data_IF_690048647414
#
_entry.id   IF_690048647414
#
_cell.length_a   1.000
_cell.length_b   1.000
_cell.length_c   1.000
_cell.angle_alpha   90.00
_cell.angle_beta   90.00
_cell.angle_gamma   90.00
#
_symmetry.space_group_name_H-M   'P 1'
#
loop_
_entity.id
_entity.type
_entity.pdbx_description
1 polymer ?
#
# COMPACT_ATOMS: atom_id res chain seq x y z
N UNK A 1 0.44 16.69 15.29
CA UNK A 1 -1.00 16.49 15.04
C UNK A 1 -1.48 16.81 13.34
N UNK A 2 -2.25 15.70 12.42
CA UNK A 2 -2.23 15.81 11.30
C UNK A 2 -3.10 16.24 10.88
N UNK A 3 -3.24 17.76 9.67
CA UNK A 3 -4.05 18.22 9.54
C UNK A 3 -4.98 17.21 8.73
N UNK A 4 -6.82 17.84 9.22
CA UNK A 4 -7.44 16.45 8.54
C UNK A 4 -7.89 16.71 6.87
N UNK A 5 -7.24 17.93 6.52
CA UNK A 5 -7.16 17.86 5.02
C UNK A 5 -5.84 16.91 4.68
N UNK A 6 -4.62 17.04 5.08
CA UNK A 6 -4.06 15.39 4.40
C UNK A 6 -4.50 14.17 5.01
N UNK A 7 -5.29 13.99 5.91
CA UNK A 7 -5.87 12.59 5.96
C UNK A 7 -6.51 12.45 4.51
N UNK A 8 -7.63 13.27 4.07
CA UNK A 8 -8.28 13.47 3.15
C UNK A 8 -7.92 13.10 1.84
N UNK A 9 -6.57 14.36 1.49
CA UNK A 9 -5.82 14.07 0.29
C UNK A 9 -5.33 13.18 -0.24
N UNK A 10 -4.83 12.36 0.97
CA UNK A 10 -4.18 10.75 1.06
C UNK A 10 -5.03 9.89 0.59
N UNK A 11 -6.63 9.91 1.30
CA UNK A 11 -7.52 9.16 1.22
C UNK A 11 -7.76 8.80 -0.33
N UNK A 12 -8.01 10.22 -1.25
CA UNK A 12 -8.38 10.55 -2.30
C UNK A 12 -7.05 10.13 -3.33
N UNK A 13 -6.09 10.03 -3.00
CA UNK A 13 -5.13 9.85 -4.00
C UNK A 13 -4.92 8.28 -3.73
N UNK A 14 -4.82 7.83 -2.56
CA UNK A 14 -4.85 6.20 -2.60
C UNK A 14 -6.20 5.47 -2.95
N UNK A 15 -7.22 6.20 -3.51
CA UNK A 15 -8.50 5.06 -3.82
C UNK A 15 -8.13 5.45 -5.54
N UNK A 16 -7.78 6.72 -5.95
CA UNK A 16 -7.58 7.00 -7.82
C UNK A 16 -7.23 5.87 -7.74
N UNK A 17 -5.37 5.62 -6.85
CA UNK A 17 -4.48 4.77 -7.43
C UNK A 17 -5.60 3.25 -7.46
N UNK A 18 -5.53 3.18 -6.24
CA UNK A 18 -6.38 1.56 -5.82
C UNK A 18 -7.61 1.12 -6.96
N UNK A 19 -8.44 2.10 -7.60
CA UNK A 19 -9.23 2.61 -8.77
C UNK A 19 -8.76 1.63 -10.34
N UNK A 20 -7.60 2.52 -10.46
CA UNK A 20 -6.94 2.25 -11.25
C UNK A 20 -5.90 0.93 -11.50
N UNK A 21 -5.45 0.85 -10.41
CA UNK A 21 -4.69 -0.82 -10.72
C UNK A 21 -5.99 -1.28 -10.41
N UNK A 22 -7.12 -1.38 -10.10
CA UNK A 22 -8.33 -2.09 -10.05
C UNK A 22 -8.68 -2.93 -11.56
N UNK A 23 -8.64 -1.43 -12.62
CA UNK A 23 -9.25 -1.80 -13.93
C UNK A 23 -8.31 -2.33 -14.68
N UNK A 24 -7.00 -1.88 -14.37
CA UNK A 24 -5.19 -2.36 -14.83
C UNK A 24 -5.19 -4.24 -14.47
N UNK A 25 -5.58 -4.86 -13.64
CA UNK A 25 -5.64 -5.90 -13.40
C UNK A 25 -7.13 -6.75 -13.82
N UNK A 26 -7.79 -6.13 -14.51
CA UNK A 26 -9.29 -6.65 -15.06
C UNK A 26 -8.82 -6.43 -16.52
N UNK A 27 -8.14 -5.78 -17.08
CA UNK A 27 -7.55 -5.66 -18.24
C UNK A 27 -6.70 -6.55 -18.72
N UNK A 28 -5.52 -6.72 -17.68
CA UNK A 28 -4.35 -7.45 -18.02
C UNK A 28 -5.26 -9.13 -17.70
N UNK A 29 -6.10 -9.35 -17.20
CA UNK A 29 -6.23 -10.57 -17.29
C UNK A 29 -7.42 -10.75 -18.06
N UNK A 30 -8.20 -9.89 -19.00
CA UNK A 30 -8.80 -10.02 -19.94
C UNK A 30 -7.68 -10.06 -20.80
N UNK A 31 -6.86 -9.45 -21.19
CA UNK A 31 -5.84 -9.93 -22.50
C UNK A 31 -5.23 -11.27 -22.04
N UNK A 32 -5.06 -12.07 -20.63
CA UNK A 32 -4.39 -12.93 -20.90
C UNK A 32 -5.45 -13.72 -21.08
N UNK A 33 -6.64 -13.97 -21.35
CA UNK A 33 -7.64 -14.73 -21.32
C UNK A 33 -8.05 -14.76 -22.93
N UNK A 34 -7.94 -13.57 -23.68
CA UNK A 34 -8.19 -13.19 -24.68
C UNK A 34 -7.02 -13.98 -25.76
N UNK A 35 -5.46 -13.54 -25.07
CA UNK A 35 -4.29 -14.40 -25.73
C UNK A 35 -3.66 -15.35 -25.15
N UNK A 36 -4.34 -16.34 -24.59
CA UNK A 36 -3.16 -17.47 -23.39
C UNK A 36 -3.32 -18.25 -24.72
N UNK A 37 -4.05 -18.82 -25.89
CA UNK A 37 -3.55 -19.67 -26.59
C UNK A 37 -2.40 -19.38 -27.94
N UNK A 38 -2.37 -17.69 -27.84
CA UNK A 38 -1.45 -17.31 -28.68
C UNK A 38 -0.55 -17.01 -28.73
N UNK A 39 0.02 -16.10 -27.09
CA UNK A 39 0.99 -15.95 -26.50
C UNK A 39 2.26 -16.96 -26.23
N UNK A 40 3.46 -16.31 -26.41
CA UNK A 40 4.49 -17.08 -26.03
C UNK A 40 4.31 -17.12 -24.48
N UNK A 41 4.98 -17.92 -24.35
CA UNK A 41 5.51 -18.09 -22.37
C UNK A 41 6.18 -17.25 -21.64
N UNK A 42 7.01 -16.35 -22.45
CA UNK A 42 7.66 -15.09 -22.00
C UNK A 42 6.40 -13.89 -21.81
N UNK A 43 5.96 -13.72 -23.01
CA UNK A 43 4.85 -12.71 -22.59
C UNK A 43 3.44 -13.20 -21.33
N UNK A 44 3.11 -14.57 -21.38
CA UNK A 44 2.71 -14.69 -20.35
C UNK A 44 3.28 -14.34 -18.92
N UNK A 45 4.30 -14.91 -18.55
CA UNK A 45 5.53 -14.76 -17.41
C UNK A 45 5.27 -13.32 -16.94
N UNK A 46 5.49 -12.38 -17.95
CA UNK A 46 5.40 -11.04 -17.60
C UNK A 46 3.73 -10.43 -17.32
N UNK A 47 2.81 -10.72 -18.14
CA UNK A 47 1.67 -10.39 -17.53
C UNK A 47 1.39 -11.18 -16.44
N UNK A 48 1.56 -12.33 -15.69
CA UNK A 48 1.79 -12.61 -14.75
C UNK A 48 2.24 -11.86 -13.47
N UNK A 49 3.28 -11.16 -13.89
CA UNK A 49 4.63 -10.69 -12.73
C UNK A 49 3.93 -9.14 -12.61
N UNK A 50 3.25 -8.28 -14.35
CA UNK A 50 2.33 -7.18 -13.54
C UNK A 50 1.35 -7.22 -12.81
N UNK A 51 0.53 -8.60 -12.85
CA UNK A 51 -0.61 -9.06 -11.96
C UNK A 51 0.04 -9.22 -10.62
N UNK A 52 0.98 -9.78 -10.28
CA UNK A 52 1.34 -9.99 -9.15
C UNK A 52 1.42 -8.52 -8.42
N UNK A 53 2.05 -7.23 -9.39
CA UNK A 53 2.97 -6.46 -8.57
C UNK A 53 1.43 -5.92 -8.68
N UNK A 54 0.47 -5.68 -9.52
CA UNK A 54 -0.59 -4.67 -9.32
C UNK A 54 -1.75 -5.31 -7.98
N UNK A 55 -1.62 -6.54 -7.85
CA UNK A 55 -2.05 -7.40 -6.64
C UNK A 55 -1.85 -6.54 -5.28
N UNK A 56 -0.25 -6.66 -5.22
CA UNK A 56 0.38 -6.51 -4.12
C UNK A 56 0.45 -4.78 -3.46
N UNK A 57 -0.08 -3.82 -4.90
CA UNK A 57 0.20 -2.47 -4.78
C UNK A 57 -1.69 -2.37 -4.01
N UNK A 58 -2.79 -3.25 -4.58
CA UNK A 58 -3.83 -3.43 -4.12
C UNK A 58 -4.19 -3.48 -2.62
N UNK A 59 -3.04 -4.72 -2.36
CA UNK A 59 -3.15 -5.23 -0.96
C UNK A 59 -2.84 -3.79 0.40
N UNK A 60 -1.43 -3.51 -0.30
CA UNK A 60 -0.52 -2.25 0.54
C UNK A 60 -1.21 -0.75 0.52
N UNK A 61 -2.19 -0.60 -0.23
CA UNK A 61 -2.34 0.87 -0.47
C UNK A 61 -3.73 0.68 0.71
N UNK A 62 -4.27 0.08 1.23
CA UNK A 62 -5.24 -0.71 2.14
C UNK A 62 -4.49 -0.22 3.33
N UNK A 63 -3.36 -1.34 3.30
CA UNK A 63 -2.70 -0.99 4.18
C UNK A 63 -2.08 0.49 5.20
N UNK A 64 -1.70 1.10 3.74
CA UNK A 64 -1.02 2.29 4.13
C UNK A 64 -2.25 3.13 5.15
N UNK A 65 -3.69 3.11 4.19
CA UNK A 65 -4.51 3.84 5.02
C UNK A 65 -4.84 3.38 6.43
N UNK A 66 -4.76 2.28 6.51
CA UNK A 66 -5.02 1.75 8.49
C UNK A 66 -3.73 2.03 9.03
N UNK A 67 -2.59 1.69 9.15
CA UNK A 67 -1.44 2.22 9.36
C UNK A 67 -1.13 3.60 9.99
N UNK A 68 -0.72 3.82 11.39
CA UNK A 68 -0.27 4.73 11.86
C UNK A 68 0.38 5.66 11.05
N UNK A 69 0.26 7.01 10.81
CA UNK A 69 1.41 7.40 10.05
C UNK A 69 2.59 8.34 10.60
N UNK A 70 3.87 6.83 9.55
CA UNK A 70 5.14 7.23 10.08
C UNK A 70 5.65 7.71 8.25
N UNK A 71 6.36 8.94 8.56
CA UNK A 71 6.58 9.61 7.11
C UNK A 71 7.76 8.56 6.80
N UNK A 72 8.85 8.40 7.44
CA UNK A 72 9.53 7.46 6.85
C UNK A 72 9.02 6.02 6.12
N UNK A 73 8.27 5.32 6.98
CA UNK A 73 8.05 3.79 6.54
C UNK A 73 6.56 4.12 5.58
N UNK A 74 6.26 5.13 5.19
CA UNK A 74 5.29 5.86 4.25
C UNK A 74 6.24 5.60 2.98
N UNK A 75 7.47 6.18 3.32
CA UNK A 75 8.35 6.96 2.06
C UNK A 75 9.05 6.21 1.49
N UNK A 76 9.28 4.58 2.52
CA UNK A 76 10.15 3.41 1.73
C UNK A 76 9.15 2.39 1.56
N UNK A 77 7.76 2.57 1.80
CA UNK A 77 6.47 1.56 0.93
C UNK A 77 6.37 1.92 -0.38
N UNK A 78 6.28 3.56 -0.54
CA UNK A 78 5.95 4.12 -1.35
C UNK A 78 7.08 4.11 -2.88
N UNK A 79 8.62 4.21 -2.27
CA UNK A 79 9.59 3.59 -3.25
C UNK A 79 9.61 1.95 -3.52
N UNK A 80 9.40 1.16 -2.54
CA UNK A 80 9.35 0.07 -3.15
C UNK A 80 8.20 -0.08 -3.94
N UNK A 81 6.98 0.65 -3.71
CA UNK A 81 6.01 0.47 -4.94
C UNK A 81 6.92 0.90 -6.62
N UNK A 82 6.94 2.15 -6.43
CA UNK A 82 7.70 2.46 -7.17
C UNK A 82 8.42 1.80 -7.98
N UNK A 83 9.75 1.43 -7.21
CA UNK A 83 11.01 0.45 -7.84
C UNK A 83 10.12 -0.62 -8.30
N UNK A 84 9.33 -1.46 -7.71
CA UNK A 84 9.18 -2.56 -8.61
C UNK A 84 8.08 -2.11 -10.02
N UNK A 85 6.77 -1.24 -10.32
CA UNK A 85 6.60 -0.56 -10.94
C UNK A 85 7.80 -0.03 -12.40
N UNK A 86 8.70 0.86 -11.90
CA UNK A 86 9.47 1.12 -12.76
C UNK A 86 10.35 -0.07 -13.06
N UNK A 87 10.68 -1.20 -12.26
CA UNK A 87 11.40 -2.12 -12.74
C UNK A 87 10.84 -3.30 -13.56
N UNK A 88 9.88 -3.28 -13.29
CA UNK A 88 8.65 -4.12 -13.77
C UNK A 88 8.37 -3.34 -15.67
N UNK A 89 8.39 -2.13 -15.85
CA UNK A 89 8.35 -1.47 -17.00
C UNK A 89 9.42 -1.45 -17.57
N UNK A 90 10.71 -1.09 -17.43
CA UNK A 90 12.23 -1.03 -17.60
C UNK A 90 12.00 -2.54 -18.61
N UNK A 91 12.23 -3.84 -17.16
CA UNK A 91 11.73 -5.38 -17.78
C UNK A 91 11.04 -4.92 -18.97
N UNK A 92 9.98 -5.09 -19.21
CA UNK A 92 9.37 -4.98 -20.20
C UNK A 92 9.78 -4.64 -20.93
N UNK A 93 10.20 -3.26 -21.52
CA UNK A 93 10.98 -2.63 -22.80
C UNK A 93 12.29 -3.68 -22.94
N UNK A 94 13.21 -3.84 -22.05
CA UNK A 94 14.03 -4.66 -22.51
C UNK A 94 13.96 -5.99 -22.94
N UNK A 95 12.95 -6.39 -22.82
CA UNK A 95 12.68 -7.77 -23.62
C UNK A 95 11.42 -7.36 -24.42
N UNK A 96 10.55 -6.55 -24.57
CA UNK A 96 10.15 -6.15 -25.88
C UNK A 96 10.55 -6.60 -27.36
N UNK A 97 11.83 -6.21 -27.81
CA UNK A 97 11.93 -6.83 -29.20
C UNK A 97 12.19 -7.88 -29.29
N UNK A 98 11.94 -8.70 -28.15
CA UNK A 98 12.05 -10.26 -28.64
C UNK A 98 11.29 -10.64 -28.85
N UNK A 99 10.28 -10.17 -28.83
CA UNK A 99 8.60 -10.92 -28.88
C UNK A 99 8.58 -10.65 -30.49
N UNK A 100 8.49 -11.84 -30.85
CA UNK A 100 8.48 -11.63 -32.92
C UNK A 100 7.14 -11.77 -32.73
N UNK A 101 6.16 -11.25 -33.80
CA UNK A 101 4.74 -11.20 -34.19
C UNK A 101 4.96 -12.24 -35.25
N UNK A 102 3.98 -13.02 -35.04
CA UNK A 102 4.47 -14.25 -36.25
C UNK A 102 3.76 -13.74 -37.47
N UNK A 103 4.64 -13.52 -38.32
CA UNK A 103 4.15 -13.08 -39.75
C UNK A 103 3.45 -13.48 -40.84
N UNK A 104 2.04 -13.24 -40.24
CA UNK A 104 0.73 -13.90 -40.58
C UNK A 104 0.03 -12.82 -41.49
N UNK A 105 0.05 -11.76 -41.39
CA UNK A 105 -0.57 -10.63 -42.07
C UNK A 105 0.20 -9.31 -41.57
N UNK A 106 0.18 -8.11 -42.48
CA UNK A 106 0.92 -6.85 -42.18
C UNK A 106 -0.50 -6.31 -40.67
N UNK A 107 -1.71 -6.60 -41.13
CA UNK A 107 -2.52 -5.88 -40.17
C UNK A 107 -2.31 -6.65 -39.02
N UNK A 108 -2.46 -7.73 -38.59
CA UNK A 108 -2.07 -8.48 -37.21
C UNK A 108 -0.66 -7.85 -36.77
N UNK A 109 0.29 -7.80 -37.43
CA UNK A 109 1.69 -7.16 -36.96
C UNK A 109 1.31 -5.72 -36.27
N UNK A 110 0.58 -4.87 -37.03
CA UNK A 110 0.22 -4.02 -36.65
C UNK A 110 -0.73 -3.63 -35.09
N UNK A 111 -1.99 -4.55 -35.31
CA UNK A 111 -2.58 -5.17 -33.84
C UNK A 111 -1.38 -5.44 -32.87
N UNK A 112 -0.83 -6.30 -33.29
CA UNK A 112 0.58 -6.58 -31.85
C UNK A 112 1.59 -5.86 -31.35
N UNK A 113 1.93 -4.76 -32.23
CA UNK A 113 2.92 -3.92 -31.79
C UNK A 113 1.72 -2.71 -31.15
N UNK A 114 0.69 -2.06 -31.47
CA UNK A 114 -0.47 -1.33 -30.88
C UNK A 114 -0.45 -1.42 -29.56
N UNK A 115 -1.07 -3.31 -29.18
CA UNK A 115 -0.95 -3.50 -28.06
C UNK A 115 0.02 -3.37 -26.87
N UNK A 116 1.18 -4.18 -27.90
CA UNK A 116 2.15 -3.80 -26.84
C UNK A 116 2.75 -2.15 -26.47
N UNK A 117 2.43 -1.42 -27.15
CA UNK A 117 2.48 0.44 -26.92
C UNK A 117 2.02 0.85 -26.20
N UNK A 118 0.24 0.33 -25.93
CA UNK A 118 -0.39 0.61 -25.00
C UNK A 118 -0.47 0.03 -23.63
N UNK A 119 -0.04 -0.87 -23.23
CA UNK A 119 0.52 -1.75 -22.14
C UNK A 119 1.53 -1.12 -21.50
N UNK A 120 2.59 -0.45 -22.58
CA UNK A 120 3.38 0.38 -22.70
C UNK A 120 3.52 1.80 -21.54
N UNK A 121 2.59 2.71 -22.47
CA UNK A 121 2.07 3.52 -21.99
C UNK A 121 1.36 3.39 -20.75
N UNK A 122 0.22 2.58 -20.76
CA UNK A 122 -0.48 2.27 -19.37
C UNK A 122 0.42 1.42 -17.79
N UNK A 123 1.62 0.88 -18.41
CA UNK A 123 2.42 0.77 -17.06
C UNK A 123 3.07 1.81 -16.70
N UNK A 124 3.11 2.77 -16.98
CA UNK A 124 3.42 4.12 -16.74
C UNK A 124 2.84 5.04 -15.84
N UNK A 125 1.45 4.64 -15.99
CA UNK A 125 0.32 5.78 -15.51
C UNK A 125 0.56 5.46 -13.90
N UNK A 126 0.77 3.94 -13.40
CA UNK A 126 1.29 3.62 -12.40
C UNK A 126 2.41 4.91 -11.08
N UNK A 127 3.61 4.37 -11.87
CA UNK A 127 4.36 4.94 -11.87
C UNK A 127 4.45 6.38 -11.54
N UNK A 128 3.44 7.26 -12.43
CA UNK A 128 3.38 8.60 -12.79
C UNK A 128 2.58 9.02 -11.29
N UNK A 129 1.33 8.51 -11.12
CA UNK A 129 0.64 8.49 -10.13
C UNK A 129 1.87 8.71 -9.02
N UNK A 130 2.42 7.55 -8.72
CA UNK A 130 2.88 7.50 -7.03
C UNK A 130 4.12 8.39 -6.96
N UNK A 131 4.70 8.58 -8.19
CA UNK A 131 6.00 9.67 -8.04
C UNK A 131 5.02 11.37 -8.19
N UNK A 132 3.76 11.60 -8.64
CA UNK A 132 2.86 12.68 -8.13
C UNK A 132 3.09 12.90 -6.22
N UNK A 133 1.98 11.64 -6.00
CA UNK A 133 2.15 11.71 -4.44
C UNK A 133 3.08 11.58 -3.83
N UNK A 134 4.71 11.12 -4.42
CA UNK A 134 5.97 11.27 -3.88
C UNK A 134 6.28 13.21 -3.52
N UNK A 135 5.94 13.73 -4.56
CA UNK A 135 5.96 15.26 -4.88
C UNK A 135 5.80 15.53 -4.00
N UNK A 136 4.06 15.60 -3.75
CA UNK A 136 3.35 16.12 -2.92
C UNK A 136 3.57 16.06 -1.74
N UNK A 137 4.30 14.84 -1.19
CA UNK A 137 4.87 14.81 0.26
C UNK A 137 6.06 14.88 0.41
N UNK A 138 6.65 15.42 -0.67
CA UNK A 138 8.15 16.17 -0.38
C UNK A 138 7.67 17.69 -0.15
N UNK A 139 6.91 18.61 -1.09
CA UNK A 139 6.53 19.36 -1.01
C UNK A 139 5.64 19.83 0.71
N UNK A 140 4.80 19.26 1.26
CA UNK A 140 4.03 19.04 2.69
C UNK A 140 5.04 19.06 3.38
N UNK A 141 6.63 18.26 3.30
CA UNK A 141 7.40 18.62 4.04
C UNK A 141 8.32 19.73 4.17
N UNK A 142 8.44 19.88 3.13
CA UNK A 142 9.26 21.22 2.68
C UNK A 142 8.68 22.38 3.18
N UNK A 143 7.18 22.66 2.76
CA UNK A 143 6.32 23.81 3.50
C UNK A 143 6.09 23.72 4.86
N UNK A 144 5.95 22.50 5.61
CA UNK A 144 6.19 22.63 7.34
C UNK A 144 7.01 23.09 7.95
N UNK A 145 6.92 24.21 8.55
CA UNK A 145 7.90 24.84 9.59
C UNK A 145 8.61 24.04 10.07
N UNK A 146 9.63 23.47 10.00
CA UNK A 146 10.41 22.50 10.79
C UNK A 146 10.40 23.08 12.22
N UNK A 147 10.01 22.36 13.31
CA UNK A 147 10.07 22.91 14.06
C UNK A 147 11.48 22.35 14.50
N UNK A 148 12.60 23.54 14.01
CA UNK A 148 13.86 24.05 14.50
C UNK A 148 13.27 24.02 16.14
N UNK A 149 13.38 22.79 16.90
CA UNK A 149 14.06 22.72 18.60
C UNK A 149 14.98 22.71 18.16
N UNK A 150 15.34 23.70 18.64
CA UNK A 150 16.34 24.15 20.16
C UNK A 150 17.18 23.14 20.64
N UNK A 151 18.35 23.22 19.98
CA UNK A 151 19.08 22.36 20.57
C UNK A 151 19.00 23.25 21.98
N UNK A 152 18.68 22.84 23.43
CA UNK A 152 19.05 23.56 24.51
C UNK A 152 20.47 23.44 25.08
N UNK A 153 21.25 23.80 24.71
CA UNK A 153 22.51 23.97 24.88
C UNK A 153 22.21 24.00 26.94
N UNK A 154 22.32 22.64 27.47
CA UNK A 154 22.50 22.81 28.81
C UNK A 154 23.74 23.71 29.72
N UNK A 155 24.29 24.43 29.29
CA UNK A 155 24.91 25.35 30.12
C UNK A 155 24.92 27.03 30.22
N UNK A 156 23.30 27.24 29.82
CA UNK A 156 23.16 28.58 30.29
C UNK A 156 22.09 29.10 31.43
N UNK A 157 21.84 27.20 31.88
CA UNK A 157 20.85 26.85 33.34
C UNK A 157 21.43 27.10 34.37
N UNK A 158 22.61 26.77 34.18
CA UNK A 158 23.26 26.54 35.53
C UNK A 158 23.95 28.12 36.18
N UNK A 159 24.25 29.22 35.45
CA UNK A 159 24.45 30.48 36.16
C UNK A 159 23.30 31.19 36.53
N UNK A 160 22.09 31.42 35.94
CA UNK A 160 20.87 32.02 36.30
C UNK A 160 20.24 31.59 37.30
N UNK A 161 20.29 30.58 38.17
CA UNK A 161 19.55 29.47 38.95
C UNK A 161 20.60 30.47 40.48
N UNK A 162 21.67 30.77 40.19
CA UNK A 162 22.79 31.72 41.66
C UNK A 162 21.88 33.02 41.91
N UNK A 163 21.27 33.75 41.48
CA UNK A 163 20.73 34.71 41.36
C UNK A 163 19.63 35.18 42.13
N UNK A 164 18.58 34.47 42.98
CA UNK A 164 17.21 34.32 42.83
C UNK A 164 17.26 33.95 44.81
N UNK A 165 18.36 33.33 45.24
CA UNK A 165 18.45 32.94 46.52
C UNK A 165 18.61 33.87 47.42
N UNK A 166 17.97 35.23 47.49
CA UNK A 166 18.09 36.24 48.70
C UNK A 166 17.59 36.81 48.53
N UNK A 167 15.84 36.64 49.39
CA UNK A 167 15.05 38.11 50.36
C UNK A 167 13.99 37.08 50.67
N UNK A 168 13.71 36.65 51.87
CA UNK A 168 13.14 36.22 52.72
C UNK A 168 12.35 37.43 53.16
N UNK A 169 11.22 37.72 53.52
CA UNK A 169 10.54 38.50 54.47
C UNK A 169 10.27 37.69 55.35
N UNK A 170 10.81 37.34 56.88
CA UNK A 170 10.07 37.29 57.75
C UNK A 170 8.51 37.44 58.32
N UNK A 171 7.79 36.44 58.13
CA UNK A 171 6.91 36.95 59.71
C UNK A 171 5.62 37.60 59.60
N UNK A 172 4.60 36.63 59.90
CA UNK A 172 3.51 37.28 60.12
C UNK A 172 2.26 36.20 60.49
N UNK A 173 2.21 35.68 62.00
CA UNK A 173 1.13 35.18 63.07
C UNK A 173 0.08 35.83 62.89
N UNK A 174 -1.35 35.38 62.45
CA UNK A 174 -2.36 36.14 62.26
C UNK A 174 -3.41 35.40 62.02
N UNK A 175 -4.47 35.21 63.09
CA UNK A 175 -5.13 33.98 63.22
C UNK A 175 -6.62 34.01 62.23
N UNK A 176 -7.40 32.97 62.29
CA UNK A 176 -9.01 32.65 62.19
C UNK A 176 -9.38 32.95 60.26
N UNK A 177 -10.09 31.65 60.32
CA UNK A 177 -11.60 31.97 60.08
C UNK A 177 -12.08 31.96 58.13
N UNK A 178 -12.72 30.72 58.43
CA UNK A 178 -13.59 30.39 57.01
C UNK A 178 -13.04 29.80 55.61
N UNK A 179 -13.08 28.69 55.83
CA UNK A 179 -12.78 27.72 54.21
C UNK A 179 -14.42 28.09 53.03
N UNK A 180 -13.91 28.02 51.98
CA UNK A 180 -14.90 28.06 51.10
C UNK A 180 -14.06 26.32 50.58
N UNK A 181 -14.64 25.42 50.66
CA UNK A 181 -14.33 24.20 49.41
C UNK A 181 -14.77 24.30 48.06
N UNK A 182 -13.58 24.63 47.42
CA UNK A 182 -13.33 24.76 45.90
C UNK A 182 -14.20 23.88 45.32
N UNK A 183 -15.49 23.76 44.45
CA UNK A 183 -15.46 22.44 43.35
C UNK A 183 -14.82 22.49 42.57
N UNK A 184 -13.82 22.57 41.78
CA UNK A 184 -12.69 22.17 40.51
C UNK A 184 -12.71 20.62 39.79
N UNK A 185 -13.36 20.03 40.05
CA UNK A 185 -13.36 18.66 40.05
C UNK A 185 -14.80 17.88 39.28
N UNK A 186 -15.27 18.89 38.46
CA UNK A 186 -15.97 18.16 37.86
C UNK A 186 -16.73 18.57 36.40
N UNK A 187 -15.21 18.35 35.23
CA UNK A 187 -15.85 19.25 34.04
C UNK A 187 -15.26 17.96 33.57
N UNK A 188 -14.58 16.46 33.92
CA UNK A 188 -14.33 15.24 33.64
C UNK A 188 -14.88 14.35 33.23
N UNK A 189 -16.02 14.16 34.08
CA UNK A 189 -17.12 13.44 34.81
C UNK A 189 -18.27 13.83 33.74
N UNK A 190 -18.89 15.20 33.44
CA UNK A 190 -19.48 15.59 33.06
C UNK A 190 -19.70 15.01 31.35
N UNK A 191 -18.34 15.10 30.98
CA UNK A 191 -18.24 15.10 29.56
C UNK A 191 -18.19 12.98 28.77
N UNK A 192 -17.75 12.38 29.78
CA UNK A 192 -18.08 11.04 30.03
C UNK A 192 -19.45 10.95 29.82
N UNK A 193 -20.30 11.68 30.86
CA UNK A 193 -21.69 11.03 30.85
C UNK A 193 -22.37 11.49 29.97
N UNK A 194 -22.11 12.85 29.09
CA UNK A 194 -22.57 13.09 27.50
C UNK A 194 -22.37 12.22 26.78
N UNK A 195 -20.93 11.78 26.68
CA UNK A 195 -20.43 10.99 25.64
C UNK A 195 -21.01 9.14 25.72
N UNK A 196 -21.31 9.16 27.25
CA UNK A 196 -22.33 7.28 27.06
C UNK A 196 -23.94 7.96 26.97
N UNK A 197 -24.39 8.94 26.62
CA UNK A 197 -25.96 9.27 26.36
C UNK A 197 -25.91 9.25 24.62
N UNK A 198 -25.12 9.58 24.25
CA UNK A 198 -24.44 9.65 22.53
C UNK A 198 -24.75 8.53 22.27
N UNK A 199 -23.99 7.66 22.76
CA UNK A 199 -23.54 6.28 22.34
C UNK A 199 -24.14 5.22 23.40
N UNK A 200 -25.32 4.74 23.14
CA UNK A 200 -25.44 3.67 24.45
C UNK A 200 -24.77 2.44 23.24
N UNK A 201 -24.24 1.51 24.41
CA UNK A 201 -23.25 0.47 24.01
C UNK A 201 -24.36 -0.58 23.46
N UNK A 202 -24.14 -0.71 21.83
CA UNK A 202 -25.32 -1.69 21.32
C UNK A 202 -24.78 -2.93 21.75
N UNK A 203 -26.09 -3.91 22.22
CA UNK A 203 -25.95 -5.08 23.15
C UNK A 203 -24.86 -6.37 21.89
N UNK A 204 -24.29 -6.44 22.54
CA UNK A 204 -23.58 -7.68 22.49
C UNK A 204 -24.26 -9.19 22.83
N UNK A 205 -24.94 -9.78 22.35
CA UNK A 205 -25.26 -11.22 22.47
C UNK A 205 -26.34 -11.52 21.41
N UNK A 206 -25.70 -12.30 20.14
CA UNK A 206 -26.28 -13.37 19.63
C UNK A 206 -25.08 -14.56 19.51
N UNK A 207 -25.07 -15.44 20.64
CA UNK A 207 -24.56 -16.48 21.21
C UNK A 207 -25.32 -17.28 20.14
N UNK A 208 -24.73 -17.89 18.93
CA UNK A 208 -24.96 -19.06 18.05
C UNK A 208 -23.99 -20.13 17.88
N UNK A 209 -24.70 -20.97 19.61
CA UNK A 209 -23.83 -22.06 19.57
C UNK A 209 -25.06 -23.53 19.01
N UNK A 210 -24.02 -24.04 18.36
CA UNK A 210 -24.53 -25.13 17.31
C UNK A 210 -23.66 -25.85 16.81
N UNK A 211 -23.20 -26.39 17.69
CA UNK A 211 -22.56 -28.10 17.82
C UNK A 211 -23.05 -28.60 16.48
N UNK A 212 -22.40 -29.43 15.29
CA UNK A 212 -22.42 -30.93 14.06
C UNK A 212 -21.38 -31.31 14.34
N UNK A 213 -21.35 -32.42 14.87
CA UNK A 213 -19.65 -33.43 14.48
C UNK A 213 -20.48 -34.31 13.17
N UNK A 214 -19.41 -34.89 12.88
CA UNK A 214 -19.48 -35.97 11.48
C UNK A 214 -20.48 -35.91 10.14
N UNK A 215 -19.51 -36.20 9.31
CA UNK A 215 -19.20 -36.88 8.02
C UNK A 215 -17.85 -36.94 7.75
N UNK A 216 -17.63 -37.94 8.26
CA UNK A 216 -16.42 -38.93 7.12
C UNK A 216 -16.90 -39.56 5.49
N UNK A 217 -16.06 -39.43 4.45
CA UNK A 217 -16.12 -40.21 3.38
C UNK A 217 -14.82 -39.26 2.75
N UNK A 218 -13.89 -39.91 2.65
CA UNK A 218 -13.28 -41.21 1.88
C UNK A 218 -13.28 -41.40 0.86
N UNK A 219 -12.67 -40.65 -0.25
CA UNK A 219 -12.98 -41.34 -1.54
C UNK A 219 -11.32 -41.09 -2.09
N UNK A 220 -10.28 -42.23 -2.12
CA UNK A 220 -9.70 -42.91 -2.37
C UNK A 220 -10.29 -43.03 -3.96
N UNK A 221 -9.56 -42.57 -5.17
CA UNK A 221 -9.68 -43.04 -6.70
C UNK A 221 -8.13 -43.24 -6.67
N UNK A 222 -7.43 -43.84 -6.57
CA UNK A 222 -6.34 -44.13 -7.19
C UNK A 222 -6.46 -44.38 -9.03
N UNK A 223 -6.17 -44.04 -10.05
CA UNK A 223 -6.04 -44.38 -10.99
C UNK A 223 -5.05 -44.04 -11.28
N UNK A 224 -3.50 -45.55 -11.22
CA UNK A 224 -2.90 -45.89 -12.01
C UNK A 224 -2.73 -45.78 -13.49
N UNK A 225 -2.32 -45.89 -14.90
CA UNK A 225 -2.30 -46.21 -15.97
C UNK A 225 -1.58 -44.59 -16.80
N UNK A 226 -0.81 -44.72 -17.50
CA UNK A 226 -0.28 -45.68 -17.94
C UNK A 226 1.41 -44.55 -18.50
N UNK A 227 2.76 -45.43 -18.78
CA UNK A 227 4.10 -45.47 -19.08
C UNK A 227 3.34 -45.68 -20.29
N UNK A 228 4.09 -45.41 -21.42
CA UNK A 228 5.35 -45.57 -22.96
C UNK A 228 5.42 -44.66 -23.72
N UNK A 229 6.07 -44.54 -24.04
CA UNK A 229 6.50 -44.35 -25.50
C UNK A 229 6.94 -42.22 -25.98
N UNK A 230 8.13 -42.30 -26.01
CA UNK A 230 10.22 -42.54 -26.61
C UNK A 230 9.38 -42.55 -28.17
N UNK A 231 10.03 -41.92 -28.82
CA UNK A 231 10.43 -42.05 -30.35
C UNK A 231 9.32 -41.22 -30.95
N UNK A 232 9.71 -39.72 -31.30
CA UNK A 232 8.99 -39.08 -32.69
C UNK A 232 11.06 -38.80 -33.36
N UNK A 233 11.14 -39.13 -34.56
CA UNK A 233 12.36 -38.90 -35.26
C UNK A 233 12.67 -37.37 -35.68
N UNK A 234 14.03 -37.56 -35.28
CA UNK A 234 14.58 -35.55 -36.32
C UNK A 234 14.64 -35.70 -37.74
N UNK A 235 13.67 -34.76 -37.80
CA UNK A 235 13.76 -34.61 -39.41
C UNK A 235 15.46 -34.24 -39.93
N UNK A 236 14.87 -35.35 -41.42
CA UNK A 236 16.40 -35.48 -42.20
C UNK A 236 17.06 -34.24 -43.05
N UNK A 237 16.24 -33.11 -43.07
CA UNK A 237 17.17 -32.32 -43.78
C UNK A 237 18.69 -31.60 -43.94
N UNK A 238 19.55 -32.48 -43.49
CA UNK A 238 20.82 -32.43 -44.03
C UNK A 238 21.56 -32.98 -44.55
N UNK A 239 20.30 -33.60 -45.59
CA UNK A 239 20.84 -34.34 -46.91
C UNK A 239 19.67 -33.31 -48.43
N UNK A 240 20.89 -32.66 -48.86
CA UNK A 240 20.80 -31.67 -50.25
C UNK A 240 21.22 -30.30 -50.14
N UNK A 241 22.21 -29.69 -49.97
CA UNK A 241 22.66 -30.18 -51.66
C UNK A 241 23.87 -28.92 -51.46
N UNK A 242 25.13 -29.05 -51.67
CA UNK A 242 25.91 -29.10 -52.65
C UNK A 242 25.82 -28.18 -54.48
#
# INVERSE_FOLDING_TARGET
>A
MSSPVFLRVRGIAFTIVSFTSLVWIVLLCLEIFLRWDVSDPQQRSFAVLLLIVNTITIVMLPLLILTRFRVWLDAARLLFLLMAHIGVAVAYVAWTPKFHCPDQTPDQQGVCMLVNMYILIASWVNPAFLLTYAAFLIIMVLRSPLPLDAEPTPEDDLEKAKGRASTLPLQGVGDSGAAPTSEIRDSSQRLKDLLNAVFPDSPATAERDSTSPMRSDNRKSASSIKRDRLSKPLPASYFYNQ
#
